data_IF_499569190643
#
_entry.id   IF_499569190643
#
_cell.length_a   1.000
_cell.length_b   1.000
_cell.length_c   1.000
_cell.angle_alpha   90.00
_cell.angle_beta   90.00
_cell.angle_gamma   90.00
#
_symmetry.space_group_name_H-M   'P 1'
#
loop_
_entity.id
_entity.type
_entity.pdbx_description
1 polymer ?
#
# COMPACT_ATOMS: atom_id res chain seq x y z
N UNK A 1 -38.50 22.91 23.90
CA UNK A 1 -38.12 21.37 24.12
C UNK A 1 -37.18 21.08 23.92
N UNK A 2 -36.07 21.03 24.47
CA UNK A 2 -34.44 20.40 24.61
C UNK A 2 -34.75 18.60 24.40
N UNK A 3 -34.65 18.29 22.87
CA UNK A 3 -33.90 16.92 23.12
C UNK A 3 -32.64 16.43 23.33
N UNK A 4 -32.44 15.95 24.98
CA UNK A 4 -31.28 14.84 25.23
C UNK A 4 -30.94 14.26 23.92
N UNK A 5 -29.99 14.34 23.77
CA UNK A 5 -28.98 13.75 22.40
C UNK A 5 -28.72 12.31 23.80
N UNK A 6 -29.30 11.34 24.06
CA UNK A 6 -28.56 10.68 25.11
C UNK A 6 -27.39 9.82 24.14
N UNK A 7 -26.14 10.47 24.03
CA UNK A 7 -24.99 9.70 23.60
C UNK A 7 -25.19 7.99 23.96
N UNK A 8 -25.87 7.01 23.33
CA UNK A 8 -25.57 5.91 23.73
C UNK A 8 -23.74 5.23 23.83
N UNK A 9 -23.80 4.76 25.39
CA UNK A 9 -22.16 4.88 25.27
C UNK A 9 -22.13 3.46 24.58
N UNK A 10 -21.32 3.72 23.41
CA UNK A 10 -20.95 2.50 22.71
C UNK A 10 -19.67 1.59 23.71
N UNK A 11 -20.03 0.60 24.16
CA UNK A 11 -19.55 -0.42 24.23
C UNK A 11 -18.14 -0.98 23.74
N UNK A 12 -17.46 -0.08 23.34
CA UNK A 12 -15.99 -0.86 22.93
C UNK A 12 -14.74 -1.02 23.83
N UNK A 13 -14.53 -2.15 23.19
CA UNK A 13 -12.69 -2.78 24.04
C UNK A 13 -11.69 -1.94 23.62
N UNK A 14 -10.67 -1.62 25.07
CA UNK A 14 -9.92 -0.24 24.88
C UNK A 14 -8.69 -1.25 25.27
N UNK A 15 -7.67 -1.47 24.62
CA UNK A 15 -6.46 -2.19 25.40
C UNK A 15 -5.29 -1.39 24.42
N UNK A 16 -3.98 -1.62 25.16
CA UNK A 16 -2.88 -1.26 24.89
C UNK A 16 -2.01 -2.67 25.01
N UNK A 17 -0.95 -2.43 23.87
CA UNK A 17 0.29 -3.67 23.54
C UNK A 17 1.56 -2.40 23.71
N UNK A 18 2.34 -3.26 24.56
CA UNK A 18 3.54 -2.54 25.03
C UNK A 18 4.55 -3.02 24.07
N UNK A 19 5.74 -2.35 23.82
CA UNK A 19 7.26 -3.10 23.07
C UNK A 19 7.43 -4.40 23.65
N UNK A 20 7.32 -4.66 24.87
CA UNK A 20 7.94 -5.96 25.50
C UNK A 20 6.55 -7.16 25.26
N UNK A 21 5.52 -6.38 24.24
CA UNK A 21 4.76 -7.18 24.43
C UNK A 21 3.35 -7.78 25.41
N UNK A 22 3.54 -6.77 26.50
CA UNK A 22 2.59 -6.90 27.38
C UNK A 22 1.09 -6.50 26.80
N UNK A 23 0.03 -6.72 27.55
CA UNK A 23 -0.91 -6.06 26.98
C UNK A 23 -2.07 -5.28 28.15
N UNK A 24 -2.33 -4.64 27.97
CA UNK A 24 -3.31 -3.94 29.29
C UNK A 24 -4.60 -3.90 28.88
N UNK A 25 -5.50 -3.63 29.49
CA UNK A 25 -7.23 -3.67 29.29
C UNK A 25 -7.70 -4.49 28.43
N UNK A 26 -7.43 -5.52 27.81
CA UNK A 26 -7.67 -6.40 27.07
C UNK A 26 -8.12 -7.48 28.17
N UNK A 27 -9.78 -8.40 28.19
CA UNK A 27 -9.97 -9.30 28.97
C UNK A 27 -9.82 -10.56 28.16
N UNK A 28 -8.91 -10.60 27.58
CA UNK A 28 -8.33 -11.49 26.55
C UNK A 28 -9.12 -12.27 25.34
N UNK A 29 -10.33 -11.76 25.15
CA UNK A 29 -10.94 -11.41 24.09
C UNK A 29 -10.29 -11.08 22.79
N UNK A 30 -9.56 -9.88 22.75
CA UNK A 30 -8.81 -9.56 21.35
C UNK A 30 -7.29 -10.01 21.63
N UNK A 31 -7.02 -10.80 21.96
CA UNK A 31 -5.47 -11.85 22.10
C UNK A 31 -4.98 -11.72 20.94
N UNK A 32 -5.55 -12.60 19.98
CA UNK A 32 -5.07 -12.25 18.62
C UNK A 32 -4.88 -11.21 17.91
N UNK A 33 -5.63 -10.16 17.80
CA UNK A 33 -5.39 -8.56 17.70
C UNK A 33 -4.14 -8.44 18.01
N UNK A 34 -4.10 -8.21 19.37
CA UNK A 34 -3.25 -7.42 20.44
C UNK A 34 -1.93 -8.28 19.95
N UNK A 35 -1.67 -9.35 19.37
CA UNK A 35 -0.61 -10.53 19.40
C UNK A 35 -0.23 -9.91 17.86
N UNK A 36 -1.50 -9.39 16.88
CA UNK A 36 -0.70 -9.00 16.06
C UNK A 36 -0.23 -7.70 15.81
N UNK A 37 -0.71 -6.53 16.06
CA UNK A 37 -0.04 -5.33 16.18
C UNK A 37 1.17 -4.94 16.04
N UNK A 38 2.07 -5.84 17.04
CA UNK A 38 3.73 -5.22 16.70
C UNK A 38 4.14 -5.82 15.44
N UNK A 39 3.74 -6.80 14.77
CA UNK A 39 4.14 -7.65 13.42
C UNK A 39 3.16 -5.96 12.31
N UNK A 40 2.43 -5.99 12.76
CA UNK A 40 1.42 -4.95 11.31
C UNK A 40 2.33 -3.66 11.52
N UNK A 41 2.58 -3.19 12.84
CA UNK A 41 3.33 -1.85 12.87
C UNK A 41 4.49 -1.97 12.71
N UNK A 42 5.48 -2.85 12.37
CA UNK A 42 6.58 -3.30 11.97
C UNK A 42 6.76 -3.32 10.58
N UNK A 43 5.37 -3.67 9.54
CA UNK A 43 5.44 -3.60 8.33
C UNK A 43 4.84 -2.21 7.86
N UNK A 44 4.19 -1.50 8.48
CA UNK A 44 3.66 -0.56 8.38
C UNK A 44 4.91 0.60 8.22
N UNK A 45 5.99 0.89 9.44
CA UNK A 45 6.62 1.37 9.48
C UNK A 45 7.59 1.64 8.70
N UNK A 46 7.96 0.03 8.07
CA UNK A 46 8.75 -0.29 6.85
C UNK A 46 8.67 0.67 5.51
N UNK A 47 6.78 0.43 5.74
CA UNK A 47 6.40 1.04 4.39
C UNK A 47 6.51 2.84 4.43
N UNK A 48 6.38 3.02 5.22
CA UNK A 48 6.43 4.86 5.72
C UNK A 48 7.99 5.61 5.25
N UNK A 49 8.72 3.97 5.37
CA UNK A 49 10.56 4.50 5.49
C UNK A 49 10.27 4.37 3.36
N UNK A 50 9.41 3.26 3.08
CA UNK A 50 9.90 3.55 1.35
C UNK A 50 8.75 4.13 0.28
N UNK A 51 8.12 5.05 1.26
CA UNK A 51 6.99 6.02 0.78
C UNK A 51 7.19 7.42 0.98
N UNK A 52 8.61 7.54 1.74
CA UNK A 52 9.21 8.92 2.38
C UNK A 52 7.74 9.80 3.49
N UNK A 53 7.41 8.78 4.09
CA UNK A 53 5.93 9.55 4.76
C UNK A 53 6.28 9.72 5.67
N UNK A 54 7.54 9.16 6.55
CA UNK A 54 7.68 9.05 7.77
C UNK A 54 7.63 8.20 8.76
N UNK A 55 6.98 8.52 10.12
CA UNK A 55 6.65 7.45 11.38
C UNK A 55 5.28 7.32 11.49
N UNK A 56 4.69 5.56 11.51
CA UNK A 56 3.09 5.81 11.64
C UNK A 56 3.31 6.30 13.14
N UNK A 57 1.65 7.16 12.71
CA UNK A 57 0.89 7.86 13.81
C UNK A 57 -0.43 7.17 14.17
N UNK A 58 -0.96 6.51 13.02
CA UNK A 58 -2.13 5.63 13.46
C UNK A 58 -2.35 5.12 12.38
N UNK A 59 -3.14 4.02 12.86
CA UNK A 59 -3.89 3.00 12.04
C UNK A 59 -5.14 2.80 11.80
N UNK A 60 -6.29 2.64 11.03
CA UNK A 60 -7.49 2.38 11.39
C UNK A 60 -7.38 1.36 10.42
N UNK A 61 -8.60 0.25 10.94
CA UNK A 61 -9.22 -1.05 10.42
C UNK A 61 -10.51 -1.02 9.83
N UNK A 62 -11.02 -1.19 8.99
CA UNK A 62 -12.68 -1.09 8.67
C UNK A 62 -12.92 -2.41 8.49
N UNK A 63 -14.10 -3.09 9.29
CA UNK A 63 -15.28 -4.13 8.77
C UNK A 63 -16.30 -4.03 9.64
N UNK A 64 -16.92 -5.44 10.01
CA UNK A 64 -17.98 -5.48 11.07
C UNK A 64 -17.62 -4.58 12.08
N UNK A 65 -16.33 -4.14 12.67
CA UNK A 65 -15.63 -3.66 13.51
C UNK A 65 -15.21 -2.10 12.92
N UNK A 66 -14.79 -1.23 13.63
CA UNK A 66 -13.70 -0.11 13.42
C UNK A 66 -13.16 -0.67 14.65
N UNK A 67 -11.38 -0.91 13.77
CA UNK A 67 -10.34 -0.66 14.71
C UNK A 67 -9.65 0.59 14.95
N UNK A 68 -9.42 1.04 15.65
CA UNK A 68 -8.42 2.61 15.33
C UNK A 68 -7.35 2.39 16.61
N UNK A 69 -6.40 2.82 16.36
CA UNK A 69 -4.66 2.33 16.98
C UNK A 69 -3.69 3.44 16.73
N UNK A 70 -3.58 4.60 17.85
CA UNK A 70 -2.41 5.60 18.09
C UNK A 70 -1.00 4.99 18.37
N UNK A 71 -0.11 5.14 17.42
CA UNK A 71 0.98 4.43 17.44
C UNK A 71 1.97 5.46 18.24
N UNK A 72 3.05 5.14 18.93
CA UNK A 72 3.68 5.86 19.66
C UNK A 72 4.96 5.00 19.15
N UNK A 73 6.24 5.60 19.36
CA UNK A 73 7.85 4.95 18.79
C UNK A 73 8.38 5.12 19.91
N UNK A 74 9.77 4.28 20.20
CA UNK A 74 10.38 4.50 20.83
C UNK A 74 11.93 5.23 19.90
N UNK A 75 12.99 5.74 20.83
CA UNK A 75 13.79 6.16 19.55
C UNK A 75 14.77 4.50 19.29
N UNK A 76 14.44 4.07 19.54
CA UNK A 76 15.06 2.11 19.37
C UNK A 76 14.19 1.70 18.04
N UNK A 77 13.02 2.46 17.98
CA UNK A 77 11.98 1.93 16.83
C UNK A 77 11.33 0.87 17.28
N UNK A 78 10.84 0.36 18.38
CA UNK A 78 9.65 -0.30 19.21
C UNK A 78 8.53 0.57 19.23
N UNK A 79 7.24 0.13 19.02
CA UNK A 79 5.86 0.79 19.04
C UNK A 79 4.80 0.31 20.16
N UNK A 80 4.30 1.12 20.80
CA UNK A 80 3.46 1.59 21.58
C UNK A 80 2.25 1.55 21.23
N UNK A 81 0.96 0.39 21.11
CA UNK A 81 -0.30 0.62 19.89
C UNK A 81 -1.20 1.05 21.48
N UNK A 82 -1.66 1.86 21.31
CA UNK A 82 -3.12 2.08 21.73
C UNK A 82 -4.49 1.90 21.08
N UNK A 83 -5.09 0.45 21.00
CA UNK A 83 -6.44 -0.09 20.09
C UNK A 83 -7.52 -0.08 20.71
N UNK A 84 -8.26 0.74 20.25
CA UNK A 84 -9.91 1.28 20.58
C UNK A 84 -10.54 0.13 19.10
N UNK A 85 -11.82 -0.83 19.62
CA UNK A 85 -12.43 -1.41 18.65
C UNK A 85 -14.00 -0.54 19.40
N UNK A 86 -14.32 -0.90 18.42
CA UNK A 86 -16.23 0.27 18.24
C UNK A 86 -16.92 -0.80 17.14
N UNK A 87 -18.10 -1.09 17.44
CA UNK A 87 -18.99 -2.23 16.26
C UNK A 87 -19.18 -1.30 15.37
N UNK A 88 -19.56 -1.67 13.84
CA UNK A 88 -19.86 -0.51 12.90
C UNK A 88 -21.18 -0.83 12.41
N UNK A 89 -21.98 0.02 12.26
CA UNK A 89 -23.25 -0.11 11.56
C UNK A 89 -23.23 -0.63 9.99
N UNK A 90 -23.57 -1.62 10.04
CA UNK A 90 -22.97 -2.45 8.43
C UNK A 90 -23.47 -1.17 7.50
N UNK A 91 -22.37 -0.91 6.53
CA UNK A 91 -22.61 -0.20 5.62
C UNK A 91 -23.54 -0.77 4.10
N UNK A 92 -23.98 -0.35 3.85
CA UNK A 92 -24.49 -0.20 2.06
C UNK A 92 -23.19 0.03 1.40
N UNK A 93 -23.03 -1.02 0.55
CA UNK A 93 -21.89 -1.03 -0.25
C UNK A 93 -22.98 -1.21 -1.46
N UNK A 94 -23.01 0.39 -2.97
CA UNK A 94 -23.48 -0.59 -3.73
C UNK A 94 -23.11 -1.37 -4.52
N UNK A 95 -24.16 -2.54 -5.10
CA UNK A 95 -23.75 -3.22 -6.19
C UNK A 95 -23.81 -2.78 -7.52
N UNK A 96 -22.54 -3.10 -8.30
CA UNK A 96 -22.69 -2.56 -9.51
C UNK A 96 -22.75 -3.46 -10.09
N UNK A 97 -23.66 -3.24 -11.55
CA UNK A 97 -23.21 -4.29 -12.94
C UNK A 97 -22.31 -3.95 -13.87
N UNK A 98 -21.53 -4.46 -14.00
CA UNK A 98 -20.81 -4.27 -15.00
C UNK A 98 -21.49 -4.64 -16.85
N UNK A 99 -21.83 -3.83 -17.12
CA UNK A 99 -22.19 -4.04 -18.33
C UNK A 99 -21.24 -4.32 -19.58
N UNK A 100 -21.25 -5.74 -19.82
CA UNK A 100 -20.74 -5.96 -20.78
C UNK A 100 -19.57 -7.04 -20.38
N UNK A 101 -18.75 -7.79 -21.90
CA UNK A 101 -17.75 -8.66 -20.95
C UNK A 101 -16.32 -7.53 -21.37
N UNK A 102 -16.23 -7.19 -20.26
CA UNK A 102 -15.11 -5.96 -20.08
C UNK A 102 -13.59 -6.97 -20.13
N UNK A 103 -13.13 -6.23 -20.76
CA UNK A 103 -11.75 -6.72 -20.59
C UNK A 103 -10.90 -6.28 -19.29
N UNK A 104 -10.65 -7.32 -18.77
CA UNK A 104 -10.31 -7.38 -17.06
C UNK A 104 -9.61 -6.69 -17.03
N UNK A 105 -7.93 -6.41 -17.95
CA UNK A 105 -7.26 -5.62 -18.33
C UNK A 105 -7.65 -3.52 -18.37
N UNK A 106 -8.89 -3.10 -18.93
CA UNK A 106 -9.53 -1.90 -19.10
C UNK A 106 -10.16 -1.84 -17.95
N UNK A 107 -10.86 -3.17 -17.07
CA UNK A 107 -11.53 -2.69 -16.04
C UNK A 107 -10.56 -1.75 -15.15
N UNK A 108 -9.30 -2.81 -14.68
CA UNK A 108 -8.23 -1.99 -13.82
C UNK A 108 -8.42 -1.18 -13.93
N UNK A 109 -7.79 -0.67 -14.84
CA UNK A 109 -7.41 0.44 -15.47
C UNK A 109 -8.15 1.59 -14.98
N UNK A 110 -9.24 1.62 -15.68
CA UNK A 110 -10.34 2.30 -14.95
C UNK A 110 -10.70 2.81 -13.40
N UNK A 111 -10.50 1.76 -12.93
CA UNK A 111 -10.39 1.31 -11.35
C UNK A 111 -9.47 2.44 -10.79
N UNK A 112 -8.33 2.08 -11.46
CA UNK A 112 -6.93 2.77 -11.14
C UNK A 112 -7.28 4.40 -11.65
N UNK A 113 -7.32 4.55 -12.78
CA UNK A 113 -7.55 6.39 -13.29
C UNK A 113 -9.04 6.76 -12.19
N UNK A 114 -9.76 6.32 -11.83
CA UNK A 114 -10.93 6.80 -11.19
C UNK A 114 -10.54 7.26 -9.83
N UNK A 115 -9.44 6.16 -8.78
CA UNK A 115 -9.67 6.86 -7.91
C UNK A 115 -8.40 7.97 -7.88
N UNK A 116 -7.57 7.78 -8.76
CA UNK A 116 -6.92 9.20 -9.35
C UNK A 116 -7.56 10.85 -9.71
N UNK A 117 -8.75 10.38 -9.12
CA UNK A 117 -9.50 11.01 -9.78
C UNK A 117 -9.89 12.34 -8.52
N UNK A 118 -9.55 11.59 -6.95
CA UNK A 118 -9.81 12.25 -6.16
C UNK A 118 -8.67 12.65 -5.83
N UNK A 119 -9.13 14.06 -5.46
CA UNK A 119 -8.58 15.30 -4.98
C UNK A 119 -7.27 14.95 -3.12
N UNK A 120 -6.19 15.17 -3.62
CA UNK A 120 -5.12 14.59 -2.57
C UNK A 120 -4.64 13.39 -2.67
N UNK A 121 -5.30 12.38 -3.76
CA UNK A 121 -4.13 11.09 -3.97
C UNK A 121 -3.42 11.45 -5.09
N UNK A 122 -1.72 11.14 -4.54
CA UNK A 122 -0.72 10.64 -5.49
C UNK A 122 -0.65 9.55 -6.13
N UNK A 123 -0.39 8.40 -5.76
CA UNK A 123 -0.64 7.03 -6.65
C UNK A 123 -1.95 5.86 -6.25
N UNK A 124 -1.89 5.21 -6.68
CA UNK A 124 -2.61 4.29 -7.06
C UNK A 124 -2.02 2.93 -7.30
N UNK A 125 -2.31 2.00 -6.88
CA UNK A 125 -1.82 0.52 -7.45
C UNK A 125 -2.61 -0.76 -6.75
N UNK A 126 -2.79 -1.72 -8.18
CA UNK A 126 -3.51 -2.77 -7.86
C UNK A 126 -2.28 -3.74 -7.52
N UNK A 127 -2.04 -4.53 -6.78
CA UNK A 127 -0.68 -6.03 -6.19
C UNK A 127 -1.65 -6.86 -6.42
N UNK A 128 -1.13 -7.92 -7.15
CA UNK A 128 -1.59 -9.38 -7.07
C UNK A 128 -1.04 -10.07 -5.62
N UNK A 129 -1.59 -11.22 -5.32
CA UNK A 129 -1.35 -12.24 -4.50
C UNK A 129 0.27 -12.76 -4.63
N UNK A 130 0.15 -12.89 -5.79
CA UNK A 130 1.90 -13.39 -6.08
C UNK A 130 2.81 -11.90 -6.18
N UNK A 131 2.56 -11.21 -5.14
CA UNK A 131 3.47 -9.80 -5.07
C UNK A 131 3.48 -8.62 -6.78
N UNK A 132 3.01 -8.89 -7.79
CA UNK A 132 3.01 -8.53 -9.31
C UNK A 132 2.14 -6.83 -8.76
N UNK A 133 2.71 -5.78 -9.57
CA UNK A 133 2.13 -5.07 -10.01
C UNK A 133 1.12 -5.00 -11.17
N UNK A 134 0.01 -4.83 -11.23
CA UNK A 134 -0.92 -5.12 -12.67
C UNK A 134 -1.39 -3.93 -13.39
N UNK A 135 -1.26 -3.30 -11.96
CA UNK A 135 -1.84 -1.79 -12.99
C UNK A 135 -1.42 -0.28 -11.80
N UNK A 136 -0.91 0.86 -12.16
CA UNK A 136 -0.36 2.04 -11.50
C UNK A 136 -0.57 3.45 -11.68
N UNK A 137 -1.33 4.25 -11.19
CA UNK A 137 -1.04 5.58 -11.44
C UNK A 137 -0.93 6.28 -10.37
N UNK A 138 -0.06 7.85 -10.51
CA UNK A 138 0.66 8.39 -10.14
C UNK A 138 2.05 8.88 -10.94
N UNK A 139 3.03 9.47 -9.77
CA UNK A 139 4.32 10.41 -10.36
C UNK A 139 4.88 8.81 -10.40
N UNK A 140 5.99 8.77 -11.49
CA UNK A 140 6.79 7.78 -11.53
C UNK A 140 7.70 7.25 -10.63
N UNK A 141 8.43 8.40 -10.13
CA UNK A 141 9.37 8.27 -9.31
C UNK A 141 8.55 7.70 -7.86
N UNK A 142 7.61 7.47 -7.38
CA UNK A 142 6.95 7.39 -6.39
C UNK A 142 6.61 5.54 -6.89
N UNK A 143 6.53 5.44 -7.56
CA UNK A 143 6.36 3.71 -8.26
C UNK A 143 7.40 2.53 -7.92
N UNK A 144 8.73 3.10 -8.08
CA UNK A 144 9.64 1.77 -7.72
C UNK A 144 9.54 0.71 -6.68
N UNK A 145 8.55 1.65 -5.67
CA UNK A 145 8.62 0.37 -4.32
C UNK A 145 7.17 -0.49 -4.02
N UNK A 146 6.03 0.05 -5.39
CA UNK A 146 4.65 -0.08 -5.28
C UNK A 146 4.50 -1.91 -4.73
N UNK A 147 5.23 -2.90 -5.30
CA UNK A 147 5.03 -3.98 -5.16
C UNK A 147 5.92 -4.51 -3.64
N UNK A 148 6.49 -3.74 -3.50
CA UNK A 148 6.93 -4.26 -1.83
C UNK A 148 5.99 -3.58 -0.80
N UNK A 149 5.56 -2.40 -1.42
CA UNK A 149 4.28 -1.43 -0.41
C UNK A 149 3.40 -2.46 -0.70
N UNK A 150 2.92 -3.33 -1.70
CA UNK A 150 1.79 -3.80 -1.75
C UNK A 150 1.65 -5.38 -1.06
N UNK A 151 2.97 -5.98 -0.91
CA UNK A 151 3.29 -7.34 -0.11
C UNK A 151 2.85 -6.93 1.22
N UNK A 152 3.68 -5.80 1.79
CA UNK A 152 3.58 -5.53 2.80
C UNK A 152 1.71 -5.27 3.39
N UNK A 153 1.13 -4.38 2.59
CA UNK A 153 -0.66 -4.10 2.93
C UNK A 153 -1.24 -5.24 3.07
N UNK A 154 -0.58 -6.36 2.07
CA UNK A 154 -1.19 -7.40 1.83
C UNK A 154 -1.06 -8.47 3.02
N UNK A 155 0.06 -8.35 3.60
CA UNK A 155 0.25 -9.15 4.92
C UNK A 155 -0.04 -8.71 5.81
N UNK A 156 -0.44 -6.91 6.08
CA UNK A 156 -1.61 -6.27 7.28
C UNK A 156 -2.61 -6.73 7.31
N UNK A 157 -3.03 -6.83 5.75
CA UNK A 157 -4.69 -6.94 5.77
C UNK A 157 -5.07 -8.27 6.66
N UNK A 158 -4.32 -9.48 5.56
CA UNK A 158 -4.32 -10.65 6.14
C UNK A 158 -3.95 -11.09 7.86
N UNK A 159 -3.02 -10.21 8.53
CA UNK A 159 -2.92 -10.36 9.90
C UNK A 159 -3.85 -10.07 10.57
N UNK A 160 -5.04 -9.02 10.16
CA UNK A 160 -6.15 -8.37 10.81
C UNK A 160 -7.67 -9.07 10.20
N UNK A 161 -7.23 -9.73 9.37
CA UNK A 161 -8.83 -10.70 8.31
C UNK A 161 -9.51 -11.34 9.03
N UNK A 162 -9.58 -11.77 10.16
CA UNK A 162 -9.95 -13.02 10.68
C UNK A 162 -11.58 -12.30 11.25
N UNK A 163 -11.25 -10.82 11.62
CA UNK A 163 -12.11 -10.16 12.50
C UNK A 163 -12.21 -8.85 12.26
N UNK A 164 -11.65 -7.82 11.85
CA UNK A 164 -11.36 -6.43 11.77
C UNK A 164 -10.83 -5.78 10.31
N UNK A 165 -10.60 -6.30 9.71
CA UNK A 165 -10.22 -5.27 7.85
C UNK A 165 -10.74 -6.41 7.14
N UNK A 166 -12.51 -6.59 7.37
CA UNK A 166 -12.77 -7.42 5.63
C UNK A 166 -13.34 -6.11 5.04
N UNK A 167 -12.92 -4.93 5.13
CA UNK A 167 -13.12 -3.63 3.87
C UNK A 167 -12.06 -3.40 3.38
N UNK A 168 -11.29 -2.39 4.38
CA UNK A 168 -10.00 -1.22 3.81
C UNK A 168 -9.04 -1.31 5.18
N UNK A 169 -8.45 -0.82 5.28
CA UNK A 169 -6.94 -0.55 6.04
C UNK A 169 -6.40 1.10 6.26
N UNK A 170 -6.34 1.79 6.77
CA UNK A 170 -5.82 3.02 6.51
C UNK A 170 -4.10 3.20 7.42
N UNK A 171 -3.06 3.65 7.18
CA UNK A 171 -2.17 3.75 7.82
C UNK A 171 -1.70 5.05 7.61
N UNK A 172 -2.20 6.41 8.91
CA UNK A 172 -1.25 7.26 9.24
C UNK A 172 -0.05 7.69 9.05
N UNK A 173 0.74 8.32 8.80
CA UNK A 173 2.09 8.76 8.58
C UNK A 173 2.09 10.36 8.76
N UNK A 174 3.06 10.66 9.14
CA UNK A 174 3.42 12.37 9.22
C UNK A 174 3.01 13.00 8.22
N UNK A 175 3.52 12.60 6.84
CA UNK A 175 3.82 13.14 5.72
C UNK A 175 2.45 12.95 4.56
N UNK A 176 1.38 11.96 5.31
CA UNK A 176 0.24 11.53 4.54
C UNK A 176 -0.32 10.40 4.89
N UNK A 177 -1.08 9.44 4.32
CA UNK A 177 -1.79 7.75 4.80
C UNK A 177 -1.78 7.04 3.25
N UNK A 178 -1.29 5.60 3.84
CA UNK A 178 -2.06 5.00 3.04
C UNK A 178 -2.76 3.85 2.82
N UNK A 179 -3.67 4.11 2.18
CA UNK A 179 -4.99 3.14 2.55
C UNK A 179 -4.73 1.96 1.56
N UNK A 180 -5.22 0.86 1.77
CA UNK A 180 -5.36 -0.94 1.20
C UNK A 180 -6.62 -1.04 1.58
N UNK A 181 -7.00 -1.68 0.59
CA UNK A 181 -8.00 -2.37 0.72
C UNK A 181 -7.87 -4.37 -0.20
N UNK A 182 -9.03 -5.07 0.66
CA UNK A 182 -8.71 -6.25 0.37
C UNK A 182 -9.64 -6.48 -1.33
N UNK A 183 -9.37 -6.87 -2.27
CA UNK A 183 -9.49 -7.57 -3.75
C UNK A 183 -9.16 -8.79 -3.61
N UNK A 184 -10.48 -9.56 -2.86
CA UNK A 184 -10.64 -10.79 -2.54
C UNK A 184 -8.97 -11.14 -2.06
N UNK A 185 -7.59 -12.27 -2.65
CA UNK A 185 -6.46 -12.48 -3.02
C UNK A 185 -5.43 -11.20 -2.77
N UNK A 186 -6.16 -10.48 -3.81
CA UNK A 186 -5.24 -9.20 -4.27
C UNK A 186 -5.36 -7.86 -3.11
N UNK A 187 -4.72 -7.22 -3.49
CA UNK A 187 -4.68 -5.56 -2.92
C UNK A 187 -4.92 -4.57 -3.52
N UNK A 188 -5.84 -3.51 -3.56
CA UNK A 188 -5.36 -1.91 -4.28
C UNK A 188 -5.14 -1.19 -3.06
N UNK A 189 -3.85 -0.49 -3.18
CA UNK A 189 -3.24 0.28 -2.49
C UNK A 189 -2.80 1.60 -2.76
N UNK A 190 -3.42 3.00 -1.98
CA UNK A 190 -3.77 3.82 -2.67
C UNK A 190 -2.64 5.00 -1.42
N UNK A 191 -1.84 5.61 -1.81
CA UNK A 191 -0.88 6.79 -1.59
C UNK A 191 -1.95 8.32 -1.61
N UNK A 192 -2.43 9.03 -0.34
CA UNK A 192 -3.21 10.25 0.02
C UNK A 192 -2.12 11.29 0.55
N UNK A 193 -2.98 12.66 0.58
CA UNK A 193 -2.22 13.52 1.45
C UNK A 193 -3.48 13.69 2.38
N UNK A 194 -3.40 15.12 2.28
CA UNK A 194 -4.94 15.76 2.72
C UNK A 194 -6.54 15.38 1.37
N UNK A 195 -6.91 14.61 1.93
CA UNK A 195 -8.12 14.03 0.81
C UNK A 195 -9.49 13.73 1.73
N UNK A 196 -10.74 14.03 1.17
CA UNK A 196 -12.10 13.94 1.82
C UNK A 196 -12.06 11.81 1.82
N UNK A 197 -11.75 11.83 3.37
CA UNK A 197 -11.66 10.27 3.26
C UNK A 197 -13.36 9.27 2.88
N UNK A 198 -14.24 10.09 3.42
CA UNK A 198 -15.79 9.82 2.88
C UNK A 198 -16.09 9.25 0.80
N UNK A 199 -15.65 10.32 0.26
CA UNK A 199 -15.12 10.29 -1.04
C UNK A 199 -13.95 8.83 -1.53
N UNK A 200 -12.97 8.94 -0.87
CA UNK A 200 -12.12 8.09 -1.35
C UNK A 200 -12.58 6.70 -0.91
N UNK A 201 -13.16 6.41 1.05
CA UNK A 201 -14.30 5.65 1.09
C UNK A 201 -15.30 4.52 0.12
N UNK A 202 -16.04 5.55 -0.73
CA UNK A 202 -16.94 5.16 -1.23
C UNK A 202 -16.49 5.07 -2.64
N UNK A 203 -15.20 5.29 -3.28
CA UNK A 203 -14.69 5.17 -4.55
C UNK A 203 -14.25 3.80 -4.21
N UNK A 204 -13.19 3.30 -3.43
CA UNK A 204 -13.09 1.86 -2.93
C UNK A 204 -13.75 1.26 -3.12
N UNK A 205 -15.02 1.14 -2.31
CA UNK A 205 -15.74 0.23 -1.94
C UNK A 205 -16.86 0.23 -3.67
N UNK A 206 -16.59 0.97 -4.40
CA UNK A 206 -17.04 0.64 -5.97
C UNK A 206 -15.90 0.18 -6.98
N UNK A 207 -14.65 0.75 -6.49
CA UNK A 207 -13.73 -0.38 -7.02
C UNK A 207 -13.73 -2.13 -6.72
N UNK A 208 -13.79 -2.01 -5.58
CA UNK A 208 -14.06 -3.40 -4.67
C UNK A 208 -15.36 -4.53 -5.71
N UNK A 209 -16.44 -3.23 -5.52
CA UNK A 209 -17.71 -4.08 -6.41
C UNK A 209 -17.01 -4.03 -7.99
N UNK A 210 -16.88 -2.92 -8.19
CA UNK A 210 -16.35 -3.77 -9.77
C UNK A 210 -15.32 -5.29 -9.79
N UNK A 211 -14.45 -5.12 -9.46
CA UNK A 211 -13.38 -6.16 -9.72
C UNK A 211 -13.98 -7.25 -9.01
N UNK A 212 -15.24 -7.61 -7.98
CA UNK A 212 -15.27 -8.59 -7.60
C UNK A 212 -15.34 -9.95 -8.33
N UNK A 213 -15.72 -9.51 -9.77
CA UNK A 213 -15.77 -10.90 -10.64
C UNK A 213 -15.03 -10.85 -11.53
N UNK A 214 -14.02 -10.73 -11.52
CA UNK A 214 -12.94 -10.19 -12.57
C UNK A 214 -11.69 -10.94 -11.59
N UNK A 215 -11.05 -11.84 -12.54
CA UNK A 215 -10.14 -12.66 -12.54
C UNK A 215 -8.90 -11.78 -12.65
N UNK A 216 -8.00 -11.10 -11.65
CA UNK A 216 -7.20 -10.01 -11.50
C UNK A 216 -5.45 -10.59 -11.82
N UNK A 217 -5.96 -12.28 -11.74
CA UNK A 217 -4.55 -12.91 -12.01
C UNK A 217 -3.81 -13.36 -13.32
N UNK A 218 -5.22 -12.76 -14.64
CA UNK A 218 -4.72 -13.41 -15.75
C UNK A 218 -4.60 -11.80 -16.35
N UNK A 219 -4.23 -10.20 -15.46
CA UNK A 219 -4.31 -9.79 -16.13
C UNK A 219 -2.39 -9.31 -16.20
N UNK A 220 -2.00 -9.21 -17.41
CA UNK A 220 -0.58 -8.77 -17.50
C UNK A 220 0.22 -7.91 -16.96
N UNK A 221 1.63 -8.20 -16.73
CA UNK A 221 2.67 -7.03 -15.77
C UNK A 221 3.21 -6.33 -16.74
N UNK A 222 2.43 -5.65 -17.96
CA UNK A 222 3.00 -4.71 -18.55
C UNK A 222 3.74 -3.04 -18.01
N UNK A 223 3.56 -3.19 -16.78
CA UNK A 223 3.70 -2.31 -16.06
C UNK A 223 5.28 -2.57 -15.73
N UNK A 224 6.13 -0.99 -16.45
CA UNK A 224 7.78 -1.15 -16.82
C UNK A 224 7.67 0.27 -15.83
N UNK A 225 8.02 0.22 -14.23
CA UNK A 225 8.12 1.35 -14.03
C UNK A 225 9.53 2.26 -14.58
N UNK A 226 10.33 1.59 -15.03
CA UNK A 226 11.16 2.29 -15.80
C UNK A 226 11.43 2.67 -17.06
N UNK A 227 9.98 2.01 -17.73
CA UNK A 227 10.50 2.67 -19.07
C UNK A 227 9.92 3.89 -19.33
N UNK A 228 10.62 4.37 -20.38
CA UNK A 228 10.60 5.67 -20.68
C UNK A 228 9.25 5.91 -21.10
N UNK A 229 8.28 7.08 -20.89
CA UNK A 229 7.21 7.74 -21.33
C UNK A 229 7.70 8.34 -22.48
N UNK A 230 7.06 7.35 -23.90
CA UNK A 230 6.80 8.11 -25.14
C UNK A 230 5.40 8.44 -25.21
N UNK A 231 5.33 9.26 -24.60
CA UNK A 231 3.30 9.91 -24.15
C UNK A 231 4.22 11.43 -25.50
N UNK A 232 3.21 11.49 -26.81
CA UNK A 232 4.07 12.27 -27.75
C UNK A 232 2.90 13.63 -27.20
N UNK A 233 3.21 14.13 -26.41
CA UNK A 233 3.00 15.93 -26.09
C UNK A 233 2.62 16.22 -27.80
N UNK A 234 0.82 16.69 -27.39
CA UNK A 234 0.09 16.74 -28.80
C UNK A 234 1.06 18.18 -29.75
N UNK A 235 0.62 17.96 -30.73
CA UNK A 235 0.38 18.58 -32.24
C UNK A 235 0.84 20.16 -31.60
N UNK A 236 1.93 20.85 -31.64
CA UNK A 236 1.82 22.15 -32.71
C UNK A 236 2.05 22.51 -33.44
N UNK A 237 0.92 23.31 -34.01
CA UNK A 237 0.29 23.17 -35.85
C UNK A 237 1.80 24.76 -36.09
N UNK A 238 2.29 24.61 -37.23
CA UNK A 238 3.38 25.46 -37.70
C UNK A 238 4.00 26.30 -37.34
N UNK A 239 5.29 25.61 -38.03
CA UNK A 239 6.17 26.32 -38.54
C UNK A 239 7.74 26.31 -38.17
N UNK A 240 8.72 25.28 -38.56
CA UNK A 240 9.86 25.94 -39.05
C UNK A 240 10.99 24.86 -39.71
N UNK A 241 11.85 24.67 -40.54
CA UNK A 241 12.49 23.89 -40.71
C UNK A 241 13.91 23.81 -40.05
N UNK A 242 13.98 22.99 -39.10
CA UNK A 242 15.85 22.90 -38.51
C UNK A 242 16.46 22.38 -39.28
N UNK A 243 17.34 22.85 -40.23
CA UNK A 243 18.19 22.54 -40.59
C UNK A 243 18.97 21.20 -40.23
N UNK A 244 20.04 20.56 -40.34
CA UNK A 244 20.62 19.05 -40.38
C UNK A 244 21.59 20.07 -40.21
N UNK A 245 21.67 19.79 -38.68
CA UNK A 245 23.55 19.90 -38.22
C UNK A 245 24.65 19.19 -38.23
N UNK A 246 25.60 18.93 -39.59
CA UNK A 246 26.36 17.91 -39.89
C UNK A 246 27.72 17.73 -38.53
N UNK A 247 27.55 16.71 -37.83
CA UNK A 247 28.36 16.71 -36.77
C UNK A 247 30.16 16.78 -37.14
N UNK A 248 30.79 18.29 -36.61
CA UNK A 248 31.65 18.29 -36.96
C UNK A 248 33.25 17.38 -36.68
N UNK A 249 33.88 16.91 -37.17
CA UNK A 249 34.78 15.43 -36.70
C UNK A 249 35.95 16.06 -35.84
N UNK A 250 36.01 15.19 -34.34
CA UNK A 250 37.31 15.44 -33.78
C UNK A 250 37.19 15.73 -32.20
N UNK A 251 36.16 14.38 -31.95
CA UNK A 251 36.49 14.04 -30.59
C UNK A 251 37.12 12.64 -30.07
N UNK A 252 38.17 12.52 -29.76
CA UNK A 252 38.94 11.17 -29.64
C UNK A 252 37.67 9.79 -28.44
N UNK A 253 38.12 8.52 -28.68
CA UNK A 253 36.52 7.95 -28.19
C UNK A 253 37.28 7.80 -26.63
N UNK A 254 36.33 7.86 -25.47
CA UNK A 254 36.67 7.89 -24.05
C UNK A 254 37.46 5.95 -23.91
N UNK A 255 38.26 5.72 -23.81
CA UNK A 255 38.91 4.79 -23.44
C UNK A 255 38.66 4.07 -22.73
N UNK A 256 37.66 2.54 -23.45
CA UNK A 256 37.14 1.07 -22.59
C UNK A 256 38.69 0.94 -21.77
N UNK A 257 38.89 0.15 -20.60
CA UNK A 257 39.55 -0.34 -20.28
C UNK A 257 40.40 -0.63 -18.60
N UNK A 258 39.49 -0.70 -17.61
CA UNK A 258 40.70 -1.29 -16.86
C UNK A 258 39.31 -2.37 -15.54
N UNK A 259 40.00 -3.50 -16.46
CA UNK A 259 39.68 -4.77 -15.19
C UNK A 259 40.14 -4.82 -13.72
N UNK A 260 38.91 -4.77 -12.96
CA UNK A 260 39.09 -5.03 -11.30
C UNK A 260 39.77 -6.30 -11.16
N UNK A 261 40.51 -6.97 -12.09
CA UNK A 261 41.21 -8.45 -11.94
C UNK A 261 41.26 -8.05 -9.88
N UNK A 262 40.78 -8.78 -9.38
CA UNK A 262 41.09 -9.09 -7.59
C UNK A 262 40.37 -9.42 -6.72
N UNK A 263 39.66 -10.77 -7.22
CA UNK A 263 39.21 -12.14 -6.79
C UNK A 263 39.64 -12.39 -5.33
N UNK A 264 39.81 -11.86 -4.27
CA UNK A 264 39.87 -12.32 -3.51
C UNK A 264 39.93 -13.90 -3.42
N UNK A 265 40.70 -14.80 -3.01
CA UNK A 265 40.26 -16.47 -2.76
C UNK A 265 39.55 -16.55 -1.09
N UNK A 266 38.25 -16.26 -0.83
CA UNK A 266 37.54 -16.89 0.08
C UNK A 266 37.99 -18.09 -0.03
N UNK A 267 39.15 -18.39 1.29
CA UNK A 267 39.23 -19.98 1.37
C UNK A 267 37.72 -20.50 2.10
N UNK A 268 37.95 -21.82 1.43
CA UNK A 268 36.46 -22.54 1.66
C UNK A 268 37.13 -22.92 3.57
N UNK A 269 35.61 -22.65 4.28
CA UNK A 269 35.30 -22.84 5.48
C UNK A 269 35.33 -24.36 5.53
N UNK A 270 36.46 -25.12 6.26
CA UNK A 270 36.14 -26.25 6.91
C UNK A 270 34.52 -26.49 7.61
N UNK A 271 34.62 -27.92 7.24
CA UNK A 271 32.80 -27.88 7.94
C UNK A 271 33.45 -28.54 9.59
N UNK A 272 32.83 -27.96 10.45
CA UNK A 272 32.62 -28.73 11.68
C UNK A 272 31.88 -29.78 12.04
N UNK A 273 33.22 -30.74 12.44
CA UNK A 273 32.64 -32.08 12.78
C UNK A 273 31.76 -31.99 13.63
N UNK A 274 30.95 -33.03 13.73
CA UNK A 274 29.98 -33.15 14.98
C UNK A 274 31.00 -34.10 15.59
N UNK A 275 30.81 -34.02 16.51
CA UNK A 275 31.08 -35.23 17.86
C UNK A 275 29.91 -35.43 18.20
N UNK A 276 29.57 -36.54 18.37
CA UNK A 276 28.21 -37.28 18.64
C UNK A 276 28.60 -37.96 20.34
N UNK A 277 27.59 -37.60 21.14
CA UNK A 277 26.96 -39.05 21.61
C UNK A 277 25.38 -38.72 22.03
#
# INVERSE_FOLDING_TARGET
MSVEHTEAVDVGVDFVVRPDGTVAGDDGASGALAAALPYTGRLARRMGELVGAGDLRALEAYGAHRLSVGVTWTPAGEGTYRAALRRLEARVVPTYMVVGAVDTSAAVAHCVDRIMTIDGVRWTSVVTAGSRVIAAAGDRRELHHLAEVGNRMLAILRSLEDQHATGFMRLHFEGGAVVGASLGRHAIVTYAGATNDDELLAVIDEVRAILADHDLSTVPTDFDPDAVDLHPTGEDPQGDPVQDIEPAPGAPPPLVGARFAGAGKREPRKPRRRFGR
#
